data_IF_089576259801
#
_entry.id   IF_089576259801
#
_cell.length_a   1.000
_cell.length_b   1.000
_cell.length_c   1.000
_cell.angle_alpha   90.00
_cell.angle_beta   90.00
_cell.angle_gamma   90.00
#
_symmetry.space_group_name_H-M   'P 1'
#
loop_
_entity.id
_entity.type
_entity.pdbx_description
1 polymer ?
#
# COMPACT_ATOMS: atom_id res chain seq x y z
N UNK A 1 7.73 1.57 -22.03
CA UNK A 1 8.47 1.12 -21.23
C UNK A 1 7.87 1.55 -19.95
N UNK A 2 7.21 0.61 -19.11
CA UNK A 2 6.37 1.25 -17.67
C UNK A 2 7.04 1.33 -16.50
N UNK A 3 8.26 2.18 -16.09
CA UNK A 3 8.97 2.19 -14.78
C UNK A 3 8.33 1.80 -13.38
N UNK A 4 8.02 0.77 -13.34
CA UNK A 4 7.23 -0.15 -12.27
C UNK A 4 8.48 0.30 -11.10
N UNK A 5 8.43 1.27 -10.35
CA UNK A 5 9.38 1.31 -8.92
C UNK A 5 9.12 0.44 -7.68
N UNK A 6 7.88 0.10 -7.78
CA UNK A 6 7.12 -0.44 -6.44
C UNK A 6 7.10 -2.31 -7.03
N UNK A 7 7.53 -2.70 -7.66
CA UNK A 7 7.19 -3.57 -8.38
C UNK A 7 8.40 -4.62 -7.78
N UNK A 8 9.97 -3.96 -7.56
CA UNK A 8 10.68 -4.74 -7.35
C UNK A 8 11.22 -5.13 -6.20
N UNK A 9 10.49 -5.33 -5.04
CA UNK A 9 11.10 -5.63 -3.31
C UNK A 9 9.63 -5.97 -2.54
N UNK A 10 8.88 -6.00 -3.04
CA UNK A 10 7.49 -6.29 -2.17
C UNK A 10 7.30 -7.83 -1.91
N UNK A 11 6.75 -8.38 -0.64
CA UNK A 11 6.61 -9.26 -0.64
C UNK A 11 4.70 -9.49 -0.20
N UNK A 12 4.30 -10.12 -1.37
CA UNK A 12 3.12 -10.23 -1.34
C UNK A 12 1.90 -10.87 0.00
N UNK A 13 2.91 -11.73 0.70
CA UNK A 13 2.46 -12.55 1.59
C UNK A 13 2.40 -11.69 2.74
N UNK A 14 3.87 -10.67 3.22
CA UNK A 14 3.38 -9.88 4.03
C UNK A 14 2.69 -9.06 3.78
N UNK A 15 2.28 -8.24 3.08
CA UNK A 15 1.41 -7.25 2.75
C UNK A 15 -0.10 -7.70 2.49
N UNK A 16 -0.47 -9.31 2.21
CA UNK A 16 -1.48 -10.03 2.50
C UNK A 16 -1.97 -9.25 4.11
N UNK A 17 -0.54 -9.96 4.49
CA UNK A 17 -0.72 -10.19 6.40
C UNK A 17 -1.52 -8.83 7.10
N UNK A 18 -0.93 -7.74 6.77
CA UNK A 18 -0.38 -6.30 7.24
C UNK A 18 -2.01 -5.88 6.84
N UNK A 19 -2.66 -6.15 5.56
CA UNK A 19 -3.40 -5.62 5.17
C UNK A 19 -4.47 -6.31 5.75
N UNK A 20 -4.65 -7.58 5.93
CA UNK A 20 -5.42 -8.17 6.62
C UNK A 20 -6.45 -7.78 7.74
N UNK A 21 -5.21 -7.48 8.23
CA UNK A 21 -5.36 -7.00 9.75
C UNK A 21 -5.78 -5.36 9.97
N UNK A 22 -6.22 -4.86 9.08
CA UNK A 22 -6.15 -3.22 8.72
C UNK A 22 -7.43 -2.77 9.23
N UNK A 23 -7.65 -2.63 10.83
CA UNK A 23 -9.06 -1.88 10.77
C UNK A 23 -9.02 -0.50 11.23
N UNK A 24 -8.45 0.22 9.92
CA UNK A 24 -8.39 1.48 9.93
C UNK A 24 -8.08 2.01 11.62
N UNK A 25 -8.08 1.85 12.53
CA UNK A 25 -7.92 3.01 13.62
C UNK A 25 -6.71 3.30 13.69
N UNK A 26 -5.69 2.77 13.00
CA UNK A 26 -4.34 3.28 12.67
C UNK A 26 -4.47 4.49 11.43
N UNK A 27 -3.58 5.85 11.34
CA UNK A 27 -3.84 6.30 9.93
C UNK A 27 -2.00 5.99 10.22
N UNK A 28 -1.31 5.14 10.81
CA UNK A 28 0.51 5.06 10.52
C UNK A 28 0.78 4.12 9.68
N UNK A 29 1.10 4.16 8.20
CA UNK A 29 1.42 3.38 7.63
C UNK A 29 3.30 3.38 7.22
N UNK A 30 3.91 3.61 8.44
CA UNK A 30 5.28 3.06 8.36
C UNK A 30 5.41 1.48 7.87
N UNK A 31 4.56 0.49 8.41
CA UNK A 31 4.68 -1.03 7.90
C UNK A 31 4.41 -0.95 6.70
N UNK A 32 3.51 -0.61 6.01
CA UNK A 32 2.57 -0.48 4.47
C UNK A 32 4.54 0.23 3.73
N UNK A 33 4.91 1.72 3.90
CA UNK A 33 6.01 1.74 3.28
C UNK A 33 7.37 0.86 3.25
N UNK A 34 7.66 0.49 4.43
CA UNK A 34 8.58 -0.61 4.62
C UNK A 34 8.46 -1.57 3.59
N UNK A 35 7.29 -2.44 3.60
CA UNK A 35 6.72 -3.43 3.06
C UNK A 35 7.05 -3.24 1.13
N UNK A 36 6.39 -2.05 0.87
CA UNK A 36 6.53 -1.69 -0.59
C UNK A 36 8.20 -1.01 -0.64
N UNK A 37 8.79 -1.01 0.09
CA UNK A 37 10.20 -0.26 -0.34
C UNK A 37 10.13 1.06 -0.40
N UNK A 38 9.49 1.81 -0.26
CA UNK A 38 9.07 3.57 -0.28
C UNK A 38 9.17 4.06 0.99
N UNK A 39 10.04 4.96 0.82
CA UNK A 39 9.93 5.98 1.99
C UNK A 39 8.82 6.49 2.90
N UNK A 40 8.53 6.54 4.49
CA UNK A 40 6.80 6.68 4.76
C UNK A 40 6.74 8.28 4.24
N UNK A 41 7.53 8.99 4.37
CA UNK A 41 7.18 10.90 3.52
C UNK A 41 6.50 10.62 2.13
N UNK A 42 6.65 9.55 1.40
CA UNK A 42 5.99 9.33 0.22
C UNK A 42 4.74 8.81 0.60
N UNK A 43 4.46 8.01 1.19
CA UNK A 43 2.97 8.08 1.90
C UNK A 43 1.91 8.66 2.68
N UNK A 44 1.42 9.32 1.62
CA UNK A 44 0.35 10.16 2.16
C UNK A 44 -0.46 9.07 3.63
N UNK A 45 -1.39 9.79 4.47
CA UNK A 45 -1.77 9.56 5.27
C UNK A 45 -3.18 8.53 5.08
N UNK A 46 -3.60 9.15 3.33
CA UNK A 46 -5.25 8.79 2.93
C UNK A 46 -4.55 7.39 2.63
N UNK A 47 -2.96 6.94 2.50
CA UNK A 47 -2.98 5.22 2.00
C UNK A 47 -3.31 4.30 2.72
N UNK A 48 -3.92 4.60 4.17
CA UNK A 48 -5.00 4.16 5.49
C UNK A 48 -6.14 3.74 4.89
N UNK A 49 -6.43 4.61 4.35
CA UNK A 49 -8.24 4.44 3.43
C UNK A 49 -7.86 3.10 2.54
N UNK A 50 -7.09 3.05 1.65
CA UNK A 50 -6.63 2.12 0.42
C UNK A 50 -7.00 1.07 1.34
N UNK A 51 -5.79 0.72 2.50
CA UNK A 51 -5.24 -0.76 3.51
C UNK A 51 -6.46 -1.09 3.76
N UNK A 52 -7.61 -0.27 4.59
CA UNK A 52 -8.77 -0.45 4.97
C UNK A 52 -10.03 -0.82 3.66
N UNK A 53 -9.67 -0.07 2.55
CA UNK A 53 -10.52 -0.88 1.29
C UNK A 53 -10.25 -2.12 0.98
N UNK A 54 -8.96 -2.52 1.25
CA UNK A 54 -8.46 -3.84 0.73
C UNK A 54 -9.38 -4.48 2.04
N UNK A 55 -8.82 -4.62 3.25
CA UNK A 55 -9.52 -5.30 4.33
C UNK A 55 -11.24 -5.45 4.26
N UNK A 56 -12.07 -4.80 3.92
CA UNK A 56 -13.02 -4.87 3.65
C UNK A 56 -13.48 -5.28 2.19
N UNK A 57 -12.48 -5.92 1.41
CA UNK A 57 -13.22 -6.35 0.05
C UNK A 57 -14.01 -5.34 -0.58
N UNK A 58 -13.29 -4.12 -0.92
CA UNK A 58 -14.08 -2.86 -1.67
C UNK A 58 -13.39 -3.24 -2.65
N UNK A 59 -12.12 -2.83 -2.48
CA UNK A 59 -10.82 -3.00 -3.74
C UNK A 59 -10.04 -4.10 -3.47
N UNK A 60 -9.65 -4.32 -4.76
CA UNK A 60 -8.13 -5.42 -4.71
C UNK A 60 -6.94 -4.51 -3.93
N UNK A 61 -6.11 -6.27 -3.59
CA UNK A 61 -4.88 -5.45 -3.43
C UNK A 61 -4.16 -5.06 -4.25
N UNK A 62 -4.42 -5.62 -5.48
CA UNK A 62 -4.07 -4.91 -7.00
C UNK A 62 -4.26 -3.36 -7.26
N UNK A 63 -5.88 -2.99 -7.15
CA UNK A 63 -5.97 -1.53 -6.83
C UNK A 63 -5.73 -0.74 -6.10
N UNK A 64 -5.22 -0.78 -4.94
CA UNK A 64 -4.41 -0.56 -3.96
C UNK A 64 -2.67 0.40 -4.61
N UNK A 65 -2.25 -1.03 -4.84
CA UNK A 65 -0.50 -1.09 -5.70
C UNK A 65 -0.72 -0.02 -6.91
N UNK A 66 -1.84 -0.15 -7.64
CA UNK A 66 -1.77 0.66 -8.98
C UNK A 66 -2.08 2.43 -8.77
N UNK A 67 -3.02 2.15 -6.81
CA UNK A 67 -3.07 3.60 -6.92
C UNK A 67 -1.82 4.55 -6.23
N UNK A 68 -1.25 3.56 -5.89
CA UNK A 68 0.09 3.55 -4.93
C UNK A 68 1.04 4.02 -5.74
N UNK A 69 1.60 3.31 -6.43
CA UNK A 69 2.22 3.54 -8.03
C UNK A 69 1.86 5.29 -8.76
N UNK A 70 0.66 5.32 -9.18
CA UNK A 70 0.00 6.27 -9.98
C UNK A 70 0.57 8.01 -8.53
N UNK A 71 0.77 7.69 -7.46
CA UNK A 71 0.96 8.65 -6.42
C UNK A 71 2.28 8.75 -6.66
N UNK A 72 3.28 8.06 -6.57
CA UNK A 72 4.65 8.46 -6.56
C UNK A 72 5.10 8.35 -7.86
N UNK A 73 4.78 8.10 -9.02
CA UNK A 73 4.98 8.50 -10.25
C UNK A 73 4.53 9.86 -11.29
N UNK A 74 3.69 11.13 -10.05
CA UNK A 74 3.46 11.94 -10.66
C UNK A 74 4.38 13.30 -10.08
#
# INVERSE_FOLDING_TARGET
KVNQKVLGFYDESMLNDVVSDWTGSSQDVSELAEILGIADEQLPPWVANLALWVSEDKISMGDMIVSIEHLINN
#
